data_IF_114237175398
#
_entry.id   IF_114237175398
#
_cell.length_a   1.000
_cell.length_b   1.000
_cell.length_c   1.000
_cell.angle_alpha   90.00
_cell.angle_beta   90.00
_cell.angle_gamma   90.00
#
_symmetry.space_group_name_H-M   'P 1'
#
loop_
_entity.id
_entity.type
_entity.pdbx_description
1 polymer ?
#
# COMPACT_ATOMS: atom_id res chain seq x y z
N UNK A 1 13.63 -7.96 22.39
CA UNK A 1 12.81 -8.87 21.76
C UNK A 1 12.09 -7.19 20.98
N UNK A 2 12.51 -7.03 19.99
CA UNK A 2 12.01 -5.89 19.22
C UNK A 2 11.22 -5.15 19.10
N UNK A 3 10.21 -4.47 19.62
CA UNK A 3 8.65 -3.93 19.03
C UNK A 3 8.41 -3.79 17.42
N UNK A 4 7.78 -4.45 16.93
CA UNK A 4 7.16 -3.87 15.59
C UNK A 4 6.18 -2.71 15.83
N UNK A 5 6.25 -1.35 14.78
CA UNK A 5 5.24 -0.69 15.24
C UNK A 5 4.18 -1.08 14.58
N UNK A 6 2.76 -1.51 16.14
CA UNK A 6 1.35 -0.79 16.09
C UNK A 6 1.75 0.50 16.69
N UNK A 7 0.94 1.38 16.40
CA UNK A 7 -0.02 2.59 16.56
C UNK A 7 -1.00 2.19 16.93
N UNK A 8 -1.47 2.21 18.25
CA UNK A 8 -2.67 1.28 19.14
C UNK A 8 -3.68 2.52 19.11
N UNK A 9 -3.83 3.41 18.31
CA UNK A 9 -4.93 4.30 18.62
C UNK A 9 -6.02 5.02 17.73
N UNK A 10 -5.78 4.09 16.30
CA UNK A 10 -7.28 4.13 15.53
C UNK A 10 -7.93 5.38 15.15
N UNK A 11 -6.70 6.09 15.28
CA UNK A 11 -7.18 7.87 15.21
C UNK A 11 -7.85 8.15 13.57
N UNK A 12 -8.71 8.15 13.13
CA UNK A 12 -9.62 8.75 11.80
C UNK A 12 -8.67 10.14 11.68
N UNK A 13 -8.24 10.52 10.93
CA UNK A 13 -8.16 11.54 10.60
C UNK A 13 -8.92 12.76 9.72
N UNK A 14 -9.29 13.29 10.50
CA UNK A 14 -10.99 13.40 10.01
C UNK A 14 -10.76 14.91 9.19
N UNK A 15 -9.72 15.11 8.73
CA UNK A 15 -9.59 16.27 7.99
C UNK A 15 -8.30 16.11 6.59
N UNK A 16 -9.21 15.84 5.25
CA UNK A 16 -8.69 16.24 3.62
C UNK A 16 -7.69 17.10 3.85
N UNK A 17 -6.55 16.54 4.30
CA UNK A 17 -5.34 17.64 4.52
C UNK A 17 -4.32 17.25 5.09
N UNK A 18 -4.47 16.41 6.08
CA UNK A 18 -3.30 15.61 6.98
C UNK A 18 -2.48 14.92 6.25
N UNK A 19 -1.40 15.39 5.90
CA UNK A 19 -0.36 14.30 4.99
C UNK A 19 0.88 14.20 5.64
N UNK A 20 0.86 12.80 5.83
CA UNK A 20 1.77 11.75 6.64
C UNK A 20 3.56 12.50 6.05
N UNK A 21 4.18 12.78 7.22
CA UNK A 21 5.61 13.29 6.42
C UNK A 21 6.81 12.17 6.86
N UNK A 22 6.48 10.90 7.34
CA UNK A 22 7.77 9.90 7.79
C UNK A 22 7.08 9.02 6.91
N UNK A 23 8.12 8.25 6.38
CA UNK A 23 8.48 6.61 5.53
C UNK A 23 9.27 5.82 6.71
N UNK A 24 8.66 4.72 6.04
CA UNK A 24 9.27 3.51 7.33
C UNK A 24 10.11 2.73 6.29
N UNK A 25 11.54 2.32 6.72
CA UNK A 25 12.26 1.30 5.98
C UNK A 25 11.71 0.28 5.28
N UNK A 26 11.54 -0.17 4.10
CA UNK A 26 11.97 -1.55 3.96
C UNK A 26 13.14 -2.63 4.15
N UNK A 27 12.50 -3.97 4.74
CA UNK A 27 13.56 -4.11 4.65
C UNK A 27 13.64 -5.61 4.18
N UNK A 28 14.22 -6.44 3.59
CA UNK A 28 14.18 -7.94 2.66
C UNK A 28 15.01 -8.92 3.86
N UNK A 29 14.02 -9.84 3.48
CA UNK A 29 14.87 -11.28 3.95
C UNK A 29 15.76 -11.68 3.46
N UNK A 30 16.59 -11.73 3.25
CA UNK A 30 17.27 -12.92 2.40
C UNK A 30 16.65 -14.58 2.63
N UNK A 31 16.45 -14.92 1.21
CA UNK A 31 16.33 -16.32 1.02
C UNK A 31 16.82 -16.93 0.08
N UNK A 32 17.34 -17.96 -0.24
CA UNK A 32 17.75 -18.98 -1.68
C UNK A 32 17.27 -18.66 -2.73
N UNK A 33 17.76 -18.85 -3.61
CA UNK A 33 16.82 -18.85 -5.16
C UNK A 33 15.67 -20.22 -4.92
N UNK A 34 14.63 -20.78 -5.48
CA UNK A 34 13.69 -21.76 -5.47
C UNK A 34 12.58 -21.58 -5.26
N UNK A 35 11.62 -22.30 -5.11
CA UNK A 35 10.17 -22.32 -4.85
C UNK A 35 9.76 -22.43 -3.65
N UNK A 36 9.07 -21.55 -3.14
CA UNK A 36 8.40 -21.14 -1.92
C UNK A 36 7.00 -21.36 -2.04
N UNK A 37 6.37 -21.43 -1.02
CA UNK A 37 5.27 -21.09 -0.68
C UNK A 37 5.14 -20.06 0.44
N UNK A 38 4.43 -19.40 0.27
CA UNK A 38 4.73 -18.14 1.68
C UNK A 38 2.69 -18.52 2.26
N UNK A 39 3.11 -18.59 3.72
CA UNK A 39 1.12 -18.55 4.06
C UNK A 39 1.44 -17.59 5.50
N UNK A 40 0.14 -16.99 4.98
CA UNK A 40 -0.42 -15.85 5.80
C UNK A 40 -1.80 -16.60 6.82
N UNK A 41 -0.60 -16.30 8.18
CA UNK A 41 -1.78 -16.84 9.30
C UNK A 41 -2.09 -15.15 10.03
N UNK A 42 -3.45 -15.78 10.54
CA UNK A 42 -3.82 -14.79 11.60
C UNK A 42 -3.30 -15.02 12.89
N UNK A 43 -4.66 -14.59 14.33
CA UNK A 43 -4.17 -14.86 15.44
C UNK A 43 -4.41 -16.55 15.92
N UNK A 44 -3.36 -17.12 16.64
CA UNK A 44 -3.77 -18.43 17.04
C UNK A 44 -3.03 -19.47 15.66
N UNK A 45 -2.35 -19.05 14.98
CA UNK A 45 -2.06 -19.57 13.77
C UNK A 45 -2.85 -20.44 12.89
N UNK A 46 -4.30 -19.56 12.69
CA UNK A 46 -5.26 -19.90 11.74
C UNK A 46 -4.62 -19.38 10.11
N UNK A 47 -4.72 -20.02 9.60
CA UNK A 47 -4.69 -20.32 8.09
C UNK A 47 -5.58 -19.44 7.14
N UNK A 48 -4.91 -18.55 6.75
CA UNK A 48 -5.87 -17.54 6.15
C UNK A 48 -5.60 -17.38 4.26
N UNK A 49 -4.58 -17.38 4.17
CA UNK A 49 -4.23 -17.48 2.56
C UNK A 49 -2.60 -17.94 2.35
N UNK A 50 -2.50 -18.42 0.96
CA UNK A 50 -1.30 -18.21 0.75
C UNK A 50 -0.82 -17.95 -0.75
N UNK A 51 0.55 -18.48 -0.76
CA UNK A 51 0.87 -17.88 -2.42
C UNK A 51 2.04 -18.62 -2.92
N UNK A 52 2.20 -19.29 -3.73
CA UNK A 52 3.23 -19.56 -4.44
C UNK A 52 4.08 -18.86 -5.09
N UNK A 53 5.46 -18.65 -4.92
CA UNK A 53 6.20 -17.85 -5.95
C UNK A 53 8.03 -18.33 -5.92
N UNK A 54 8.66 -18.81 -7.55
CA UNK A 54 9.89 -18.68 -7.54
C UNK A 54 9.98 -17.79 -7.61
N UNK A 55 11.61 -17.60 -7.14
CA UNK A 55 12.54 -16.74 -6.98
C UNK A 55 13.95 -17.46 -7.95
N UNK A 56 14.35 -16.44 -8.81
CA UNK A 56 15.01 -16.98 -10.01
C UNK A 56 16.53 -16.13 -9.97
N UNK A 57 16.13 -15.59 -9.69
CA UNK A 57 17.56 -14.27 -9.92
C UNK A 57 18.24 -14.06 -8.54
N UNK A 58 19.53 -13.53 -8.52
CA UNK A 58 19.73 -12.96 -7.19
C UNK A 58 19.83 -11.29 -7.66
N UNK A 59 19.21 -11.10 -6.25
CA UNK A 59 18.53 -9.85 -5.72
C UNK A 59 16.98 -9.18 -6.44
N UNK A 60 16.38 -10.36 -7.07
CA UNK A 60 15.33 -10.19 -6.88
C UNK A 60 14.44 -9.68 -5.45
N UNK A 61 13.91 -8.70 -5.80
CA UNK A 61 12.82 -8.36 -4.53
C UNK A 61 11.54 -8.20 -4.61
N UNK A 62 10.65 -9.25 -3.28
CA UNK A 62 9.44 -9.35 -3.64
C UNK A 62 8.72 -8.84 -2.34
N UNK A 63 7.75 -7.92 -3.08
CA UNK A 63 7.04 -7.73 -1.72
C UNK A 63 5.51 -8.75 -1.73
N UNK A 64 4.97 -9.35 -0.31
CA UNK A 64 3.65 -9.70 -0.68
C UNK A 64 2.49 -9.24 0.61
N UNK A 65 1.30 -8.88 -0.05
CA UNK A 65 0.74 -7.67 0.97
C UNK A 65 -0.53 -8.57 1.14
N UNK A 66 -0.74 -9.56 2.38
CA UNK A 66 -2.22 -9.81 2.39
C UNK A 66 -2.98 -8.66 2.41
N UNK A 67 -4.31 -8.72 2.12
CA UNK A 67 -5.47 -7.94 1.97
C UNK A 67 -6.87 -8.46 2.31
N UNK A 68 -7.87 -7.94 2.85
CA UNK A 68 -9.29 -8.20 2.15
C UNK A 68 -9.93 -8.14 1.29
N UNK A 69 -10.56 -9.53 0.57
CA UNK A 69 -10.93 -9.41 -0.77
C UNK A 69 -12.28 -8.92 -0.51
N UNK A 70 -12.90 -8.33 -1.82
CA UNK A 70 -14.44 -7.71 -1.96
C UNK A 70 -15.07 -9.41 -2.32
N UNK A 71 -14.72 -10.35 -2.79
CA UNK A 71 -15.66 -11.22 -3.30
C UNK A 71 -16.19 -12.25 -1.97
N UNK A 72 -15.92 -12.19 -0.67
CA UNK A 72 -16.08 -12.10 0.27
C UNK A 72 -16.38 -11.63 1.59
N UNK A 73 -16.68 -11.74 2.31
CA UNK A 73 -16.59 -11.34 3.96
C UNK A 73 -16.02 -11.76 4.86
N UNK A 74 -15.02 -12.98 4.07
CA UNK A 74 -13.94 -13.66 4.72
C UNK A 74 -12.77 -14.07 3.99
N UNK A 75 -12.69 -13.43 2.65
CA UNK A 75 -12.10 -13.82 2.08
C UNK A 75 -10.79 -13.15 1.91
N UNK A 76 -9.55 -13.43 1.66
CA UNK A 76 -8.38 -12.32 1.70
C UNK A 76 -7.77 -12.54 0.20
N UNK A 77 -6.68 -11.67 -0.32
CA UNK A 77 -6.14 -11.71 -1.56
C UNK A 77 -4.66 -11.52 -1.32
N UNK A 78 -3.82 -11.94 -1.97
CA UNK A 78 -2.46 -11.46 -1.93
C UNK A 78 -2.03 -10.92 -3.28
N UNK A 79 -1.45 -9.71 -2.82
CA UNK A 79 -0.89 -8.94 -4.20
C UNK A 79 0.57 -9.07 -3.97
N UNK A 80 1.36 -9.92 -4.92
CA UNK A 80 2.56 -10.10 -5.18
C UNK A 80 3.22 -9.32 -6.11
N UNK A 81 4.13 -7.70 -5.29
CA UNK A 81 4.97 -6.75 -6.37
C UNK A 81 6.28 -7.00 -6.23
N UNK A 82 6.82 -7.51 -7.56
CA UNK A 82 8.19 -6.84 -7.83
C UNK A 82 8.86 -5.21 -6.97
N UNK A 83 9.88 -5.49 -6.71
CA UNK A 83 10.71 -4.28 -5.90
C UNK A 83 11.41 -4.47 -6.95
N UNK A 84 12.40 -3.71 -7.18
CA UNK A 84 13.79 -2.57 -7.40
C UNK A 84 14.53 -1.91 -6.48
N UNK A 85 15.67 -2.54 -6.01
CA UNK A 85 16.29 -1.51 -5.66
C UNK A 85 17.30 -0.80 -6.46
N UNK A 86 16.60 0.61 -6.58
CA UNK A 86 17.36 1.32 -7.62
C UNK A 86 17.26 2.69 -7.18
N UNK A 87 17.93 3.71 -7.21
CA UNK A 87 17.66 4.86 -7.46
C UNK A 87 17.84 5.75 -8.98
N UNK A 88 17.41 6.59 -8.86
CA UNK A 88 17.44 7.95 -10.59
C UNK A 88 18.42 9.12 -9.83
N UNK A 89 19.34 9.09 -10.31
CA UNK A 89 19.96 10.46 -9.85
C UNK A 89 19.12 11.66 -10.45
N UNK A 90 19.10 12.82 -9.39
CA UNK A 90 18.21 14.04 -9.18
C UNK A 90 16.71 13.52 -9.26
N UNK A 91 16.19 12.82 -9.10
CA UNK A 91 14.79 12.60 -9.49
C UNK A 91 14.65 11.05 -8.27
N UNK A 92 12.99 11.20 -8.05
CA UNK A 92 12.94 10.61 -6.76
C UNK A 92 11.78 9.38 -7.60
N UNK A 93 11.73 7.87 -7.61
CA UNK A 93 10.62 6.89 -8.02
C UNK A 93 9.42 6.81 -7.10
N UNK A 94 8.66 6.78 -7.82
CA UNK A 94 7.31 6.29 -7.19
C UNK A 94 6.49 5.65 -7.46
N UNK A 95 5.95 4.12 -6.81
CA UNK A 95 5.39 3.60 -6.97
C UNK A 95 3.78 3.64 -6.28
N UNK A 96 2.85 3.49 -7.00
CA UNK A 96 1.23 3.20 -6.34
C UNK A 96 1.43 1.98 -6.13
N UNK A 97 0.55 1.38 -4.85
CA UNK A 97 0.26 0.10 -4.48
C UNK A 97 -1.28 0.48 -3.82
N UNK A 98 -2.34 -0.31 -4.69
CA UNK A 98 -4.09 -0.12 -4.41
C UNK A 98 -4.55 -1.71 -3.49
N UNK A 99 -4.40 -1.18 -2.36
CA UNK A 99 -5.05 -2.07 -1.63
C UNK A 99 -6.49 -2.18 -1.05
N UNK A 100 -7.53 -0.73 -1.11
CA UNK A 100 -8.35 -0.77 -0.98
C UNK A 100 -9.14 -1.09 -1.67
N UNK A 101 -10.50 -2.51 -0.80
CA UNK A 101 -11.08 -3.59 -1.57
C UNK A 101 -12.52 -2.84 -1.84
N UNK A 102 -12.70 -1.59 -1.23
CA UNK A 102 -14.15 -0.93 -1.43
C UNK A 102 -13.96 0.21 -1.79
N UNK A 103 -12.90 0.58 -2.53
CA UNK A 103 -12.59 1.95 -3.11
C UNK A 103 -12.98 1.72 -4.71
N UNK A 104 -13.47 2.30 -5.58
CA UNK A 104 -13.25 2.47 -7.30
C UNK A 104 -11.81 2.29 -7.72
N UNK A 105 -11.24 2.08 -8.71
CA UNK A 105 -10.00 2.10 -9.21
C UNK A 105 -9.90 3.67 -9.25
N UNK A 106 -8.25 3.94 -8.69
CA UNK A 106 -7.81 4.98 -8.90
C UNK A 106 -7.19 5.51 -9.36
N UNK A 107 -7.23 7.20 -9.55
CA UNK A 107 -6.25 7.98 -10.19
C UNK A 107 -5.42 8.65 -9.36
N UNK A 108 -4.14 8.79 -9.79
CA UNK A 108 -2.67 9.92 -9.18
C UNK A 108 -2.64 10.70 -9.65
N UNK A 109 -2.39 12.12 -8.94
CA UNK A 109 -1.74 13.51 -9.73
C UNK A 109 -1.00 14.03 -9.07
N UNK A 110 0.13 14.63 -9.24
CA UNK A 110 1.10 15.57 -8.80
C UNK A 110 0.36 17.04 -8.72
N UNK A 111 0.49 16.91 -7.23
CA UNK A 111 0.46 18.93 -7.56
C UNK A 111 1.53 19.53 -7.62
N UNK A 112 1.96 20.86 -8.48
CA UNK A 112 2.84 21.09 -8.88
C UNK A 112 3.82 22.50 -8.30
N UNK A 113 4.26 22.98 -8.27
CA UNK A 113 4.92 24.09 -7.82
C UNK A 113 4.14 25.66 -7.96
N UNK A 114 2.81 25.07 -8.82
CA UNK A 114 1.92 26.24 -9.45
C UNK A 114 0.77 26.30 -8.51
N UNK A 115 0.29 24.97 -7.55
CA UNK A 115 -0.64 24.23 -7.19
C UNK A 115 -1.65 23.56 -8.38
N UNK A 116 -1.23 23.64 -9.77
CA UNK A 116 -1.79 22.81 -10.29
C UNK A 116 -1.44 21.14 -10.60
N UNK A 117 -2.60 20.70 -10.65
CA UNK A 117 -3.00 19.00 -10.46
C UNK A 117 -2.21 18.72 -12.30
N UNK A 118 -1.26 17.64 -12.09
CA UNK A 118 -0.71 17.20 -13.20
C UNK A 118 -0.36 15.38 -13.20
N UNK A 119 -0.80 15.31 -14.04
CA UNK A 119 -0.52 13.50 -14.52
C UNK A 119 0.78 12.86 -13.80
N UNK A 120 2.11 13.69 -14.85
CA UNK A 120 3.01 13.38 -14.26
C UNK A 120 3.64 11.18 -14.32
N UNK A 121 2.72 10.92 -15.47
CA UNK A 121 2.98 9.24 -15.20
C UNK A 121 2.47 9.06 -14.33
N UNK A 122 1.94 9.14 -13.10
CA UNK A 122 1.66 8.47 -12.58
C UNK A 122 0.13 7.98 -13.01
N UNK A 123 -0.14 6.47 -12.07
CA UNK A 123 -1.41 5.77 -12.98
C UNK A 123 -2.65 6.78 -12.82
N UNK A 124 -3.54 6.42 -13.98
CA UNK A 124 -4.71 6.97 -14.27
C UNK A 124 -5.89 5.98 -14.24
N UNK A 125 -5.76 5.14 -14.07
CA UNK A 125 -6.60 4.08 -13.59
C UNK A 125 -6.07 2.60 -13.45
N UNK A 126 -5.51 2.85 -11.83
CA UNK A 126 -5.33 1.34 -11.00
C UNK A 126 -6.24 0.73 -10.20
N UNK A 127 -6.53 -0.23 -10.46
CA UNK A 127 -7.47 -1.18 -10.03
C UNK A 127 -7.20 -1.72 -8.54
N UNK A 128 -8.03 -2.09 -7.45
CA UNK A 128 -8.06 -2.47 -6.58
C UNK A 128 -6.92 -4.00 -6.87
N UNK A 129 -5.99 -4.20 -6.06
CA UNK A 129 -5.10 -5.43 -5.83
C UNK A 129 -4.31 -5.39 -7.14
N UNK A 130 -3.60 -4.34 -7.43
CA UNK A 130 -2.95 -4.24 -8.53
C UNK A 130 -1.76 -2.98 -8.11
N UNK A 131 -0.80 -2.45 -8.82
CA UNK A 131 0.02 -2.00 -8.07
C UNK A 131 0.89 -0.73 -9.83
N UNK A 132 1.22 0.34 -9.89
CA UNK A 132 1.80 0.75 -10.74
C UNK A 132 3.50 0.35 -10.91
N UNK A 133 3.75 0.86 -12.26
CA UNK A 133 5.49 1.00 -11.89
C UNK A 133 6.18 1.78 -11.56
N UNK A 134 7.43 2.31 -11.44
CA UNK A 134 8.15 3.30 -10.80
C UNK A 134 7.98 4.24 -11.52
N UNK A 135 7.20 5.79 -11.42
CA UNK A 135 7.60 6.73 -12.18
C UNK A 135 8.65 7.35 -11.37
N UNK A 136 9.85 8.36 -12.28
CA UNK A 136 10.49 8.97 -11.72
C UNK A 136 9.95 10.40 -12.18
N UNK A 137 10.29 11.46 -10.87
CA UNK A 137 9.67 12.91 -10.66
C UNK A 137 10.97 13.47 -10.32
N UNK A 138 11.41 14.52 -10.86
CA UNK A 138 12.26 15.43 -10.68
C UNK A 138 12.31 16.18 -9.70
N UNK A 139 13.29 16.18 -8.77
CA UNK A 139 13.28 16.97 -7.29
C UNK A 139 13.73 18.46 -7.16
N UNK A 140 14.04 19.05 -8.37
CA UNK A 140 14.28 20.33 -8.46
C UNK A 140 13.52 21.14 -8.33
N UNK A 141 11.96 20.88 -8.74
CA UNK A 141 10.99 21.35 -8.83
C UNK A 141 10.33 21.01 -7.44
N UNK A 142 10.05 20.00 -6.65
CA UNK A 142 9.13 19.71 -5.60
C UNK A 142 10.01 19.96 -4.31
N UNK A 143 11.62 20.19 -4.07
CA UNK A 143 12.11 20.83 -3.36
C UNK A 143 11.96 22.57 -3.03
N UNK A 144 11.67 23.21 -3.52
CA UNK A 144 11.17 24.47 -3.60
C UNK A 144 10.87 25.05 -2.91
N UNK A 145 9.38 24.38 -2.99
CA UNK A 145 7.89 24.87 -2.15
C UNK A 145 7.94 24.25 -0.63
N UNK A 146 8.32 22.88 -0.90
CA UNK A 146 7.67 21.96 0.61
C UNK A 146 8.59 20.76 0.51
N UNK A 147 9.46 20.68 0.06
CA UNK A 147 10.88 19.37 0.04
C UNK A 147 9.93 18.36 -0.20
N UNK A 148 9.13 18.41 -0.48
CA UNK A 148 8.14 17.03 -0.88
C UNK A 148 7.23 16.94 -2.17
N UNK A 149 6.84 16.20 -2.54
CA UNK A 149 6.18 15.49 -4.02
C UNK A 149 5.01 14.95 -3.12
N UNK A 150 3.82 16.27 -3.71
CA UNK A 150 2.55 16.07 -2.84
C UNK A 150 1.82 15.61 -4.52
N UNK A 151 0.98 13.73 -3.86
CA UNK A 151 0.41 13.60 -4.80
C UNK A 151 -1.22 13.43 -3.83
N UNK A 152 -2.19 13.85 -4.68
CA UNK A 152 -3.27 13.87 -4.94
C UNK A 152 -4.10 12.30 -5.92
N UNK A 153 -4.99 11.70 -4.91
CA UNK A 153 -5.66 10.66 -4.79
C UNK A 153 -6.91 10.45 -5.23
N UNK A 154 -7.59 10.01 -6.31
CA UNK A 154 -9.22 10.62 -6.52
C UNK A 154 -9.43 9.12 -6.99
N UNK A 155 -10.75 8.62 -6.84
CA UNK A 155 -11.48 8.04 -7.97
C UNK A 155 -11.84 8.04 -9.16
N UNK A 156 -11.41 7.07 -10.33
CA UNK A 156 -11.37 7.42 -11.87
C UNK A 156 -12.29 7.86 -12.16
N UNK A 157 -13.67 7.69 -11.81
CA UNK A 157 -15.03 8.39 -12.38
C UNK A 157 -15.50 9.87 -11.05
N UNK A 158 -14.64 9.93 -10.57
CA UNK A 158 -14.56 11.42 -9.24
C UNK A 158 -13.39 12.19 -9.36
N UNK A 159 -12.92 12.11 -10.82
CA UNK A 159 -11.26 12.58 -10.77
C UNK A 159 -10.66 14.09 -9.99
N UNK A 160 -11.84 14.47 -9.93
CA UNK A 160 -11.85 15.65 -8.72
C UNK A 160 -12.21 16.06 -7.59
N UNK A 161 -12.67 14.64 -7.71
CA UNK A 161 -12.91 14.60 -6.00
C UNK A 161 -11.49 13.47 -5.21
N UNK A 162 -10.90 14.57 -4.61
CA UNK A 162 -9.79 14.16 -3.92
C UNK A 162 -10.17 13.41 -2.40
N UNK A 163 -9.14 12.08 -2.76
CA UNK A 163 -10.54 10.92 -1.27
C UNK A 163 -8.93 10.61 -0.47
N UNK A 164 -7.86 11.06 -0.73
CA UNK A 164 -6.72 10.81 0.28
C UNK A 164 -5.38 11.72 -0.85
N UNK A 165 -4.52 12.69 0.53
CA UNK A 165 -3.06 12.99 -0.54
C UNK A 165 -1.62 12.27 0.64
N UNK A 166 -1.00 12.09 -0.29
CA UNK A 166 0.72 11.68 0.15
C UNK A 166 1.29 12.82 -0.03
N UNK A 167 2.73 13.18 0.76
CA UNK A 167 3.80 13.60 0.86
C UNK A 167 4.84 12.81 0.57
N UNK A 168 5.60 12.84 -0.82
CA UNK A 168 6.49 12.03 -0.58
C UNK A 168 7.90 12.30 -0.77
N UNK A 169 8.97 12.54 0.42
CA UNK A 169 10.03 13.21 0.57
C UNK A 169 10.81 13.44 -1.20
N UNK A 170 11.18 15.15 -1.51
CA UNK A 170 11.75 14.88 -2.69
C UNK A 170 13.23 14.86 -2.71
N UNK A 171 13.38 13.71 -2.27
CA UNK A 171 14.97 13.16 -2.00
C UNK A 171 15.80 12.49 -2.78
N UNK A 172 16.53 12.83 -3.15
CA UNK A 172 17.22 12.47 -5.20
C UNK A 172 17.74 11.26 -4.73
N UNK A 173 17.60 10.23 -5.54
CA UNK A 173 18.22 8.87 -5.96
C UNK A 173 17.42 8.28 -4.84
N UNK A 174 16.22 8.28 -4.05
CA UNK A 174 15.34 7.72 -3.33
C UNK A 174 14.08 7.02 -4.19
N UNK A 175 14.31 6.04 -3.60
CA UNK A 175 12.56 5.34 -4.39
C UNK A 175 11.17 4.56 -3.36
N UNK A 176 10.38 4.76 -3.55
CA UNK A 176 9.06 4.77 -2.47
C UNK A 176 8.00 4.51 -3.18
N UNK A 177 7.04 3.43 -2.25
CA UNK A 177 5.73 3.34 -2.23
C UNK A 177 4.78 3.55 -1.35
N UNK A 178 3.98 4.28 -2.06
CA UNK A 178 2.97 4.73 -1.35
C UNK A 178 1.77 3.56 -1.36
N UNK A 179 1.54 3.15 -0.45
CA UNK A 179 0.84 1.96 -0.04
C UNK A 179 -0.86 2.53 0.18
N UNK A 180 -2.15 2.07 -0.52
CA UNK A 180 -3.16 2.62 -0.36
C UNK A 180 -4.52 1.45 -0.07
N UNK A 181 -4.22 1.58 1.61
CA UNK A 181 -5.13 0.61 1.73
C UNK A 181 -6.31 0.94 3.03
N UNK A 182 -7.05 -0.40 3.39
CA UNK A 182 -8.45 0.23 4.01
C UNK A 182 -9.81 0.03 3.75
N UNK A 183 -10.04 0.57 4.45
CA UNK A 183 -11.74 0.93 4.28
C UNK A 183 -11.97 2.28 4.02
N UNK A 184 -12.92 2.37 2.98
CA UNK A 184 -13.37 4.35 2.33
C UNK A 184 -14.85 3.63 3.70
N UNK A 185 -16.03 2.92 3.53
CA UNK A 185 -17.33 2.85 3.85
C UNK A 185 -16.44 1.94 5.02
N UNK A 186 -17.79 1.77 6.24
CA UNK A 186 -18.17 1.20 7.33
C UNK A 186 -17.88 -0.41 6.68
N UNK A 187 -17.72 -1.11 7.15
CA UNK A 187 -17.36 -2.61 6.37
C UNK A 187 -17.62 -3.92 7.39
N UNK A 188 -18.37 -4.69 7.18
CA UNK A 188 -18.22 -6.15 8.19
C UNK A 188 -17.11 -7.15 7.60
N UNK A 189 -16.42 -7.40 8.40
CA UNK A 189 -15.56 -8.83 8.31
C UNK A 189 -16.16 -9.78 8.34
N UNK A 190 -15.92 -11.06 8.27
CA UNK A 190 -15.73 -12.44 8.96
C UNK A 190 -14.57 -12.93 8.81
N UNK A 191 -13.68 -13.32 10.12
CA UNK A 191 -12.34 -13.65 11.03
C UNK A 191 -12.63 -15.00 11.26
N UNK A 192 -12.03 -16.10 10.56
CA UNK A 192 -11.57 -17.13 11.51
C UNK A 192 -11.56 -16.90 13.12
N UNK A 193 -11.24 -17.55 13.79
CA UNK A 193 -10.24 -17.93 15.02
C UNK A 193 -10.33 -18.77 15.89
N UNK A 194 -10.94 -19.81 15.20
CA UNK A 194 -10.18 -21.19 15.52
C UNK A 194 -11.25 -22.12 15.34
N UNK A 195 -11.28 -23.12 15.57
CA UNK A 195 -12.18 -24.69 15.29
C UNK A 195 -12.72 -25.15 16.26
N UNK A 196 -13.75 -25.18 16.21
CA UNK A 196 -14.65 -26.55 17.31
C UNK A 196 -13.98 -27.30 17.83
N UNK A 197 -14.81 -28.15 18.90
CA UNK A 197 -14.15 -29.39 19.26
C UNK A 197 -14.26 -30.51 17.76
N UNK A 198 -15.31 -30.59 17.16
CA UNK A 198 -15.60 -30.93 15.98
C UNK A 198 -14.84 -30.75 14.69
N UNK A 199 -14.36 -29.81 14.92
CA UNK A 199 -13.24 -29.35 14.05
C UNK A 199 -14.21 -28.60 12.60
N UNK A 200 -15.01 -28.25 12.76
CA UNK A 200 -15.70 -26.93 12.37
C UNK A 200 -15.19 -25.44 12.48
N UNK A 201 -15.57 -25.09 11.60
CA UNK A 201 -14.79 -23.16 11.94
C UNK A 201 -15.48 -22.74 12.72
N UNK A 202 -14.61 -21.16 13.51
CA UNK A 202 -15.57 -20.98 14.23
C UNK A 202 -15.22 -19.50 13.84
N UNK A 203 -16.12 -18.70 13.67
CA UNK A 203 -15.65 -17.43 13.09
C UNK A 203 -16.21 -15.99 14.29
N UNK A 204 -15.15 -14.80 13.68
CA UNK A 204 -15.69 -13.67 14.77
C UNK A 204 -16.65 -12.58 13.36
N UNK A 205 -17.62 -11.66 13.76
CA UNK A 205 -17.62 -11.02 12.88
C UNK A 205 -17.29 -9.36 13.42
N UNK A 206 -16.73 -8.96 13.16
CA UNK A 206 -15.78 -7.75 13.30
C UNK A 206 -16.33 -6.54 12.21
N UNK A 207 -16.90 -5.37 12.72
CA UNK A 207 -16.74 -3.87 12.13
C UNK A 207 -16.07 -3.40 12.21
N UNK A 208 -15.65 -3.00 11.01
CA UNK A 208 -14.38 -2.14 10.65
C UNK A 208 -14.99 -0.64 10.22
N UNK A 209 -14.59 0.37 11.32
CA UNK A 209 -14.96 1.30 10.49
C UNK A 209 -14.41 2.38 9.38
N UNK A 210 -14.29 3.32 8.78
CA UNK A 210 -13.73 3.78 7.62
C UNK A 210 -12.12 3.93 8.41
N UNK A 211 -11.26 3.46 7.36
CA UNK A 211 -9.75 3.67 7.71
C UNK A 211 -8.94 3.99 6.43
N UNK A 212 -9.45 4.18 5.46
CA UNK A 212 -8.91 4.55 4.35
C UNK A 212 -7.92 5.44 4.00
N UNK A 213 -6.53 4.90 4.18
CA UNK A 213 -5.37 5.51 4.04
C UNK A 213 -4.28 5.10 3.15
N UNK A 214 -3.21 6.78 3.26
CA UNK A 214 -1.81 5.92 2.34
C UNK A 214 -0.66 6.00 3.47
N UNK A 215 0.03 4.54 3.30
CA UNK A 215 1.39 4.32 4.03
C UNK A 215 2.42 4.45 3.12
N UNK A 216 3.71 5.49 3.84
CA UNK A 216 4.66 5.39 2.72
C UNK A 216 5.63 4.40 3.44
N UNK A 217 6.43 3.95 2.30
CA UNK A 217 7.13 3.40 2.54
C UNK A 217 8.64 3.21 1.75
N UNK A 218 9.65 3.55 1.88
CA UNK A 218 11.19 3.37 1.52
C UNK A 218 11.68 2.70 1.00
N UNK A 219 11.64 1.81 -0.34
CA UNK A 219 13.07 1.15 -0.84
C UNK A 219 14.25 1.21 -0.76
N UNK A 220 14.31 2.54 -1.28
CA UNK A 220 16.11 2.53 -1.44
C UNK A 220 16.12 4.02 -0.90
#
# INVERSE_FOLDING_TARGET
>A
MRQYPYNATGTIFPNPGFVPTGYQYMYYMPVALGNYKFIFSGTDKVFLKDIQTTLVARNELQSFYLVESPDAVDAYRIVKVPEEYQGTPGKVRIRIVHLGSDSQNLMVKQLDATGNLKTAGLPQDLAFGSFSGYTEIDTVGAARNSGNVILKISETNAPNNVILSAAVPAEPNGSFVVLIQGFRQTTSRRILTGHNADGSPVYETLTVQPNFRANLRRSY
#
